data_IF_439156716483
#
_entry.id   IF_439156716483
#
_cell.length_a   1.000
_cell.length_b   1.000
_cell.length_c   1.000
_cell.angle_alpha   90.00
_cell.angle_beta   90.00
_cell.angle_gamma   90.00
#
_symmetry.space_group_name_H-M   'P 1'
#
loop_
_entity.id
_entity.type
_entity.pdbx_description
1 polymer ?
#
# COMPACT_ATOMS: atom_id res chain seq x y z
N UNK A 1 -5.12 0.38 15.98
CA UNK A 1 -5.65 -0.39 14.62
C UNK A 1 -6.54 -1.88 14.61
N UNK A 2 -7.40 -1.97 13.97
CA UNK A 2 -7.81 -3.54 13.72
C UNK A 2 -6.37 -4.72 13.50
N UNK A 3 -6.76 -5.61 14.38
CA UNK A 3 -6.03 -6.74 14.17
C UNK A 3 -5.71 -7.40 12.51
N UNK A 4 -4.76 -6.94 11.73
CA UNK A 4 -4.82 -7.39 10.61
C UNK A 4 -5.97 -7.27 9.58
N UNK A 5 -4.74 -6.05 8.66
CA UNK A 5 -5.54 -5.54 7.35
C UNK A 5 -4.43 -4.75 6.33
N UNK A 6 -5.26 -4.80 5.70
CA UNK A 6 -4.64 -4.63 3.98
C UNK A 6 -4.68 -3.36 3.84
N UNK A 7 -4.21 -2.48 3.63
CA UNK A 7 -4.18 -0.80 3.56
C UNK A 7 -3.37 -0.01 2.17
N UNK A 8 -4.00 0.28 1.79
CA UNK A 8 -3.07 1.56 0.21
C UNK A 8 -1.78 2.47 1.43
N UNK A 9 -0.69 2.54 0.91
CA UNK A 9 0.51 3.09 0.88
C UNK A 9 1.19 3.62 0.13
N UNK A 10 1.38 4.90 0.01
CA UNK A 10 2.40 5.38 -0.59
C UNK A 10 3.65 4.72 -0.22
N UNK A 11 4.55 4.35 -1.41
CA UNK A 11 6.10 3.98 -1.01
C UNK A 11 7.01 4.60 -2.35
N UNK A 12 8.39 5.15 -1.74
CA UNK A 12 8.98 5.20 -2.37
C UNK A 12 10.02 4.71 -3.12
N UNK A 13 10.15 4.26 -4.49
CA UNK A 13 11.45 3.82 -5.09
C UNK A 13 12.20 4.38 -6.05
N UNK A 14 13.62 3.92 -5.54
CA UNK A 14 14.40 4.82 -6.22
C UNK A 14 15.04 4.88 -7.49
N UNK A 15 14.22 3.58 -8.30
CA UNK A 15 14.08 3.30 -9.46
C UNK A 15 12.71 3.78 -10.15
N UNK A 16 12.06 3.82 -9.66
CA UNK A 16 10.22 4.01 -10.15
C UNK A 16 9.40 4.98 -9.03
N UNK A 17 10.30 5.95 -8.14
CA UNK A 17 9.94 7.05 -7.44
C UNK A 17 8.30 6.67 -6.68
N UNK A 18 7.32 7.42 -6.39
CA UNK A 18 6.27 7.46 -5.89
C UNK A 18 5.27 6.54 -6.14
N UNK A 19 4.79 5.36 -5.82
CA UNK A 19 3.37 4.81 -5.95
C UNK A 19 2.43 4.23 -5.02
N UNK A 20 1.69 4.02 -5.41
CA UNK A 20 0.01 3.29 -3.86
C UNK A 20 0.69 1.66 -4.09
N UNK A 21 0.94 0.94 -2.90
CA UNK A 21 1.01 -0.39 -3.09
C UNK A 21 0.09 -1.10 -1.88
N UNK A 22 -0.57 -2.01 -2.17
CA UNK A 22 -1.19 -2.95 -1.05
C UNK A 22 -0.70 -3.49 -0.37
N UNK A 23 -0.79 -3.09 0.93
CA UNK A 23 0.27 -3.55 2.74
C UNK A 23 -0.56 -4.20 3.44
N UNK A 24 -0.20 -5.40 3.80
CA UNK A 24 -0.67 -6.50 5.01
C UNK A 24 0.19 -5.84 6.04
N UNK A 25 -0.69 -5.77 6.85
CA UNK A 25 -0.08 -5.51 8.57
C UNK A 25 -0.57 -6.69 9.29
N UNK A 26 0.48 -7.01 10.05
CA UNK A 26 0.17 -7.93 10.97
C UNK A 26 -0.34 -7.97 12.58
N UNK A 27 -0.66 -8.86 13.21
CA UNK A 27 -1.34 -8.16 14.48
C UNK A 27 -0.41 -7.54 15.79
N UNK A 28 0.58 -7.17 15.05
CA UNK A 28 1.64 -6.08 16.27
C UNK A 28 1.94 -5.53 15.36
N UNK A 29 1.29 -4.88 13.95
CA UNK A 29 1.32 -3.61 13.31
C UNK A 29 2.55 -3.83 12.51
N UNK A 30 3.23 -4.63 12.32
CA UNK A 30 4.35 -4.97 11.39
C UNK A 30 3.78 -5.06 9.87
N UNK A 31 4.57 -4.51 8.81
CA UNK A 31 4.80 -5.11 7.46
C UNK A 31 4.92 -6.73 7.29
N UNK A 32 3.75 -7.42 6.64
CA UNK A 32 4.18 -9.15 6.94
C UNK A 32 3.86 -9.19 5.00
N UNK A 33 3.38 -8.23 4.22
CA UNK A 33 3.48 -8.58 3.02
C UNK A 33 3.02 -7.02 1.98
N UNK A 34 3.14 -7.14 0.89
CA UNK A 34 3.13 -6.29 -0.20
C UNK A 34 3.00 -6.40 -1.92
N UNK A 35 2.04 -5.57 -2.35
CA UNK A 35 2.23 -5.98 -3.83
C UNK A 35 3.64 -5.51 -4.29
N UNK A 36 3.85 -6.58 -5.09
CA UNK A 36 5.10 -6.21 -5.75
C UNK A 36 5.30 -4.60 -7.11
N UNK A 37 4.20 -4.68 -7.35
CA UNK A 37 3.86 -3.79 -8.22
C UNK A 37 3.21 -2.55 -7.59
N UNK A 38 3.02 -1.43 -8.09
CA UNK A 38 1.93 -0.23 -7.88
C UNK A 38 0.92 -0.56 -8.14
N UNK A 39 -0.16 -0.63 -7.73
CA UNK A 39 -1.82 -1.04 -7.64
C UNK A 39 -2.67 0.41 -8.39
N UNK A 40 -3.57 0.19 -9.11
CA UNK A 40 -4.52 1.24 -9.91
C UNK A 40 -5.79 1.14 -9.44
N UNK A 41 -6.50 1.64 -9.04
CA UNK A 41 -7.89 1.83 -8.16
C UNK A 41 -8.38 1.09 -8.98
N UNK A 42 -9.72 0.04 -8.80
CA UNK A 42 -10.64 -0.53 -9.14
C UNK A 42 -12.06 -0.65 -8.78
N UNK A 43 -13.04 -1.40 -9.46
CA UNK A 43 -14.66 -1.39 -8.88
C UNK A 43 -15.31 -2.15 -10.14
N UNK A 44 -16.10 -2.77 -9.76
CA UNK A 44 -17.30 -3.24 -10.85
C UNK A 44 -18.26 -2.40 -10.94
N UNK A 45 -18.54 -1.36 -10.37
CA UNK A 45 -19.61 -0.26 -10.70
C UNK A 45 -18.46 1.44 -10.04
N UNK A 46 -19.01 2.06 -10.83
CA UNK A 46 -18.80 3.69 -10.65
C UNK A 46 -18.85 4.11 -8.91
N UNK A 47 -19.53 3.31 -8.35
CA UNK A 47 -19.80 3.73 -6.88
C UNK A 47 -18.47 2.81 -6.07
N UNK A 48 -17.92 1.37 -6.34
CA UNK A 48 -17.20 0.65 -5.79
C UNK A 48 -15.70 1.81 -6.48
N UNK A 49 -15.76 2.02 -8.12
CA UNK A 49 -14.65 2.88 -7.92
C UNK A 49 -14.35 4.29 -7.38
N UNK A 50 -15.76 4.76 -7.07
CA UNK A 50 -15.32 5.75 -5.98
C UNK A 50 -14.85 5.73 -4.98
N UNK A 51 -15.27 4.70 -4.31
CA UNK A 51 -15.36 4.37 -2.86
C UNK A 51 -13.28 3.72 -2.58
N UNK A 52 -13.08 3.20 -4.14
CA UNK A 52 -11.67 2.38 -4.04
C UNK A 52 -10.56 3.44 -4.25
N UNK A 53 -10.81 4.59 -5.04
CA UNK A 53 -10.60 6.20 -5.40
C UNK A 53 -10.03 6.78 -3.76
N UNK A 54 -11.46 6.96 -2.79
CA UNK A 54 -10.87 7.34 -1.83
C UNK A 54 -10.08 6.75 -1.06
N UNK A 55 -10.03 5.35 -0.77
CA UNK A 55 -9.06 4.65 -0.06
C UNK A 55 -7.25 4.76 -0.93
N UNK A 56 -7.25 5.23 -1.76
CA UNK A 56 -5.62 5.88 -2.74
C UNK A 56 -6.12 7.05 -2.08
N UNK A 57 -6.74 7.91 -1.76
CA UNK A 57 -6.60 9.43 -1.42
C UNK A 57 -5.88 9.42 -0.18
N UNK A 58 -6.71 9.01 0.87
CA UNK A 58 -6.60 8.48 1.82
C UNK A 58 -5.12 7.79 2.42
N UNK A 59 -4.47 7.02 1.47
CA UNK A 59 -3.18 6.76 1.66
C UNK A 59 -2.20 7.58 1.58
N UNK A 60 -2.39 8.66 0.85
CA UNK A 60 -1.95 10.21 0.42
C UNK A 60 -0.99 10.90 1.53
N UNK A 61 -2.13 10.84 2.62
CA UNK A 61 -1.95 11.36 4.43
C UNK A 61 -1.43 10.64 5.00
N UNK A 62 -0.94 9.30 4.73
CA UNK A 62 -0.35 9.01 5.41
C UNK A 62 1.81 8.84 4.88
N UNK A 63 2.47 8.78 6.51
CA UNK A 63 3.90 8.77 5.91
C UNK A 63 4.04 7.79 4.76
N UNK A 64 5.27 8.39 3.72
CA UNK A 64 5.87 7.30 2.68
C UNK A 64 7.13 6.59 3.69
N UNK A 65 6.36 5.13 2.71
CA UNK A 65 7.48 4.03 3.14
C UNK A 65 8.22 3.74 1.79
N UNK A 66 9.86 3.58 2.38
CA UNK A 66 11.12 3.32 1.61
C UNK A 66 10.23 1.69 1.23
N UNK A 67 10.40 1.40 -0.26
CA UNK A 67 10.17 0.40 -0.81
C UNK A 67 11.06 -0.65 -0.93
N UNK A 68 12.65 -0.06 -1.36
CA UNK A 68 13.55 -0.75 -1.39
C UNK A 68 14.58 -1.22 -0.46
N UNK A 69 14.09 -0.60 0.86
CA UNK A 69 14.26 -1.06 2.11
C UNK A 69 13.37 -1.99 2.54
N UNK A 70 12.19 -2.49 2.07
CA UNK A 70 11.41 -3.14 2.67
C UNK A 70 11.55 -4.35 1.96
N UNK A 71 11.74 -4.39 0.65
CA UNK A 71 12.21 -5.19 -0.27
C UNK A 71 13.15 -6.31 0.22
N UNK A 72 14.49 -5.12 0.65
CA UNK A 72 15.78 -5.90 1.44
C UNK A 72 15.70 -6.27 2.73
N UNK A 73 14.42 -6.50 3.65
CA UNK A 73 14.08 -7.48 4.55
C UNK A 73 13.16 -8.41 3.60
N UNK A 74 12.66 -8.94 3.06
CA UNK A 74 11.92 -9.67 2.78
C UNK A 74 12.78 -10.64 1.64
N UNK A 75 13.47 -10.37 1.61
CA UNK A 75 14.43 -11.36 0.28
C UNK A 75 16.08 -11.87 0.62
N UNK A 76 16.16 -11.55 2.27
CA UNK A 76 17.17 -11.96 2.76
C UNK A 76 16.61 -13.80 3.45
#
# INVERSE_FOLDING_TARGET
>A
MRRNAWNYRVMDSHLNGLGIYEVYYDEDGNINYFSNNAVSPRGDSLEELKKDLLLYMEALERPILNYDKLIDQFMK
#
